data_IF_536322419216
#
_entry.id   IF_536322419216
#
_cell.length_a   1.000
_cell.length_b   1.000
_cell.length_c   1.000
_cell.angle_alpha   90.00
_cell.angle_beta   90.00
_cell.angle_gamma   90.00
#
_symmetry.space_group_name_H-M   'P 1'
#
loop_
_entity.id
_entity.type
_entity.pdbx_description
1 polymer ?
#
# COMPACT_ATOMS: atom_id res chain seq x y z
N UNK A 1 6.40 -6.75 23.12
CA UNK A 1 5.45 -7.63 22.14
C UNK A 1 5.27 -8.01 20.86
N UNK A 2 5.62 -8.95 20.62
CA UNK A 2 5.58 -8.85 18.56
C UNK A 2 4.54 -8.88 18.35
N UNK A 3 4.75 -8.77 17.09
CA UNK A 3 2.91 -8.85 16.84
C UNK A 3 3.28 -9.58 15.57
N UNK A 4 2.23 -10.53 15.74
CA UNK A 4 2.28 -11.40 14.67
C UNK A 4 2.24 -10.53 12.73
N UNK A 5 3.34 -11.16 12.00
CA UNK A 5 2.89 -10.48 10.35
C UNK A 5 1.74 -10.61 10.03
N UNK A 6 1.00 -12.02 10.57
CA UNK A 6 -0.21 -12.49 9.71
C UNK A 6 -1.01 -11.52 10.43
N UNK A 7 -1.15 -11.11 11.93
CA UNK A 7 -2.12 -10.13 12.63
C UNK A 7 -2.18 -8.94 12.02
N UNK A 8 -0.90 -8.45 11.88
CA UNK A 8 -0.22 -6.98 11.53
C UNK A 8 -0.84 -7.02 9.91
N UNK A 9 -0.81 -7.62 9.23
CA UNK A 9 -1.60 -8.05 8.05
C UNK A 9 -2.68 -7.88 7.70
N UNK A 10 -3.71 -8.50 8.26
CA UNK A 10 -4.86 -8.80 8.70
C UNK A 10 -5.21 -7.38 9.65
N UNK A 11 -4.71 -6.61 9.98
CA UNK A 11 -5.20 -5.30 10.57
C UNK A 11 -4.75 -4.48 9.61
N UNK A 12 -3.95 -4.05 8.94
CA UNK A 12 -3.48 -3.42 7.67
C UNK A 12 -4.79 -3.13 6.59
N UNK A 13 -5.14 -4.82 6.09
CA UNK A 13 -6.34 -5.27 5.18
C UNK A 13 -7.66 -4.76 5.67
N UNK A 14 -7.63 -4.55 6.80
CA UNK A 14 -9.46 -3.99 7.57
C UNK A 14 -9.28 -2.82 7.31
N UNK A 15 -7.80 -1.77 7.69
CA UNK A 15 -7.81 -0.53 7.82
C UNK A 15 -8.11 0.01 6.72
N UNK A 16 -7.35 -0.22 5.24
CA UNK A 16 -7.60 -0.49 4.10
C UNK A 16 -9.05 -0.46 3.77
N UNK A 17 -9.69 -1.71 3.55
CA UNK A 17 -11.28 -1.68 3.48
C UNK A 17 -12.08 -0.59 3.75
N UNK A 18 -12.05 -0.78 5.73
CA UNK A 18 -12.69 0.42 6.02
C UNK A 18 -12.37 2.18 5.51
N UNK A 19 -11.09 2.37 4.73
CA UNK A 19 -11.13 3.16 4.15
C UNK A 19 -11.75 3.85 2.84
N UNK A 20 -11.70 2.35 2.04
CA UNK A 20 -12.57 2.89 0.87
C UNK A 20 -14.16 2.22 1.04
N UNK A 21 -14.39 2.16 2.35
CA UNK A 21 -15.99 1.94 2.62
C UNK A 21 -16.36 3.41 2.87
N UNK A 22 -15.61 3.96 3.93
CA UNK A 22 -15.98 5.60 4.24
C UNK A 22 -15.81 6.51 3.32
N UNK A 23 -14.59 6.31 2.75
CA UNK A 23 -14.69 7.62 1.20
C UNK A 23 -15.18 6.97 -0.17
N UNK A 24 -16.00 6.07 0.25
CA UNK A 24 -16.57 5.46 -0.83
C UNK A 24 -15.55 5.52 -2.52
N UNK A 25 -14.30 5.03 -2.13
CA UNK A 25 -13.61 4.89 -3.11
C UNK A 25 -13.01 3.65 -3.46
N UNK A 26 -12.79 3.07 -4.47
CA UNK A 26 -12.46 1.86 -5.11
C UNK A 26 -11.09 2.13 -5.94
N UNK A 27 -10.24 1.04 -6.04
CA UNK A 27 -9.08 0.62 -7.22
C UNK A 27 -9.60 1.22 -8.51
N UNK A 28 -8.80 2.03 -8.85
CA UNK A 28 -9.00 2.79 -10.53
C UNK A 28 -9.47 3.85 -10.40
N UNK A 29 -10.41 4.65 -9.43
CA UNK A 29 -10.71 5.81 -9.24
C UNK A 29 -9.58 7.10 -8.99
N UNK A 30 -8.12 6.81 -9.04
CA UNK A 30 -7.46 7.53 -9.43
C UNK A 30 -7.11 8.46 -7.80
N UNK A 31 -6.50 7.59 -6.63
CA UNK A 31 -6.27 7.90 -5.18
C UNK A 31 -5.55 7.18 -4.30
N UNK A 32 -5.10 7.35 -3.17
CA UNK A 32 -4.17 6.35 -2.67
C UNK A 32 -4.36 5.01 -2.32
N UNK A 33 -6.20 4.93 -2.90
CA UNK A 33 -6.35 3.45 -2.38
C UNK A 33 -5.70 2.34 -3.44
N UNK A 34 -5.29 3.03 -4.77
CA UNK A 34 -4.47 2.56 -5.89
C UNK A 34 -3.20 2.06 -5.70
N UNK A 35 -2.42 2.72 -4.47
CA UNK A 35 -1.32 2.37 -4.12
C UNK A 35 -1.23 1.46 -2.29
N UNK A 36 -2.00 1.55 -2.21
CA UNK A 36 -2.90 0.99 -1.03
C UNK A 36 -3.09 -1.04 -0.88
N UNK A 37 -4.09 -0.92 -2.15
CA UNK A 37 -4.71 -2.55 -1.76
C UNK A 37 -3.47 -3.22 -2.90
N UNK A 38 -2.42 -2.82 -4.08
CA UNK A 38 -1.24 -3.45 -4.74
C UNK A 38 -0.65 -4.10 -3.66
N UNK A 39 -0.20 -3.18 -2.27
CA UNK A 39 0.71 -3.49 -1.62
C UNK A 39 0.37 -4.55 -0.82
N UNK A 40 -1.07 -4.40 0.11
CA UNK A 40 -2.32 -4.95 1.16
C UNK A 40 -1.89 -6.46 0.22
N UNK A 41 -2.89 -6.82 -0.95
CA UNK A 41 -2.78 -7.63 -1.58
C UNK A 41 -1.66 -8.74 -1.69
N UNK A 42 -0.67 -8.16 -1.86
CA UNK A 42 1.52 -9.27 -1.72
C UNK A 42 1.16 -9.41 -0.48
N UNK A 43 0.98 -8.58 -0.11
CA UNK A 43 0.79 -8.67 1.68
C UNK A 43 0.39 -10.41 2.30
N UNK A 44 -1.08 -9.89 2.04
CA UNK A 44 -2.29 -11.14 2.36
C UNK A 44 -2.01 -12.41 1.92
N UNK A 45 -1.20 -11.99 0.26
CA UNK A 45 -0.82 -13.99 -0.29
C UNK A 45 0.31 -14.33 0.15
N UNK A 46 1.22 -13.48 0.76
CA UNK A 46 2.77 -14.18 1.41
C UNK A 46 2.76 -14.11 3.05
N UNK A 47 2.16 -13.64 3.65
CA UNK A 47 2.48 -13.63 5.36
C UNK A 47 2.79 -14.78 5.31
N UNK A 48 1.39 -15.66 5.64
CA UNK A 48 0.95 -16.98 6.43
C UNK A 48 2.36 -17.90 6.35
N UNK A 49 3.37 -17.70 4.63
CA UNK A 49 4.57 -18.66 4.43
C UNK A 49 5.71 -17.42 4.69
N UNK A 50 5.16 -16.77 5.28
CA UNK A 50 6.91 -15.52 5.41
C UNK A 50 6.67 -15.58 7.01
N UNK A 51 5.69 -15.68 7.61
CA UNK A 51 5.73 -15.45 8.77
C UNK A 51 6.71 -16.49 10.46
N UNK A 52 7.49 -15.84 10.47
CA UNK A 52 8.78 -16.49 11.52
C UNK A 52 9.84 -16.44 10.91
N UNK A 53 10.27 -16.25 9.63
CA UNK A 53 11.32 -15.86 8.81
C UNK A 53 11.64 -14.49 8.70
N UNK A 54 12.24 -14.23 9.61
CA UNK A 54 13.23 -12.57 9.06
C UNK A 54 13.36 -12.13 7.60
N UNK A 55 13.84 -12.81 7.27
CA UNK A 55 14.20 -13.24 5.59
C UNK A 55 13.35 -12.99 4.94
N UNK A 56 12.07 -13.61 5.05
CA UNK A 56 10.92 -13.48 4.01
C UNK A 56 10.57 -12.77 4.52
N UNK A 57 9.57 -12.01 5.61
CA UNK A 57 9.26 -11.15 5.43
C UNK A 57 9.55 -9.86 5.30
N UNK A 58 11.04 -9.43 5.24
CA UNK A 58 11.40 -8.66 4.40
C UNK A 58 11.18 -8.33 3.53
N UNK A 59 11.87 -9.71 2.51
CA UNK A 59 11.19 -10.04 1.00
C UNK A 59 9.89 -9.65 0.58
N UNK A 60 8.88 -10.46 1.41
CA UNK A 60 7.56 -10.01 1.75
C UNK A 60 6.93 -8.37 1.60
N UNK A 61 8.09 -7.72 2.19
CA UNK A 61 7.72 -6.61 2.28
C UNK A 61 8.44 -5.58 0.77
N UNK A 62 9.52 -5.73 0.79
CA UNK A 62 10.12 -5.49 -0.81
C UNK A 62 8.76 -5.57 -1.71
N UNK A 63 8.49 -6.71 -2.04
CA UNK A 63 6.98 -7.20 -2.89
C UNK A 63 6.35 -6.03 -2.85
N UNK A 64 5.67 -6.10 -1.93
CA UNK A 64 4.66 -5.23 -1.31
C UNK A 64 5.07 -3.87 -1.74
N UNK A 65 5.77 -2.87 -1.56
CA UNK A 65 6.55 -2.30 -1.98
C UNK A 65 6.40 -1.84 -3.34
N UNK A 66 7.24 -2.75 -3.88
CA UNK A 66 6.91 -2.82 -5.80
C UNK A 66 5.81 -2.64 -6.26
N UNK A 67 4.58 -3.69 -5.52
CA UNK A 67 3.35 -3.53 -5.97
C UNK A 67 2.70 -2.42 -6.21
N UNK A 68 2.93 -1.70 -4.87
CA UNK A 68 2.50 -0.26 -4.42
C UNK A 68 3.24 0.67 -5.24
N UNK A 69 3.98 0.59 -5.41
CA UNK A 69 4.86 1.29 -6.73
C UNK A 69 3.89 1.43 -7.92
N UNK A 70 4.04 0.13 -8.49
CA UNK A 70 3.45 -0.14 -9.91
C UNK A 70 2.13 0.66 -9.31
N UNK A 71 1.18 0.26 -8.22
CA UNK A 71 -0.01 0.95 -8.23
C UNK A 71 0.19 2.36 -8.72
N UNK A 72 0.94 3.21 -7.78
CA UNK A 72 1.37 4.34 -7.65
C UNK A 72 1.22 4.76 -9.84
N UNK A 73 2.17 4.56 -9.68
CA UNK A 73 2.45 4.73 -11.55
C UNK A 73 1.02 4.51 -12.35
N UNK A 74 0.28 3.69 -12.22
CA UNK A 74 -0.93 3.04 -12.87
C UNK A 74 -1.54 4.70 -12.89
N UNK A 75 -2.13 4.79 -11.83
CA UNK A 75 -2.86 6.61 -11.55
C UNK A 75 -2.57 7.51 -12.89
N UNK A 76 -1.30 7.19 -13.19
CA UNK A 76 -1.03 8.32 -13.95
C UNK A 76 -2.07 7.87 -15.79
N UNK A 77 -2.68 7.01 -15.66
CA UNK A 77 -3.57 6.20 -16.88
C UNK A 77 -5.10 6.70 -16.10
N UNK A 78 -5.48 7.06 -15.25
CA UNK A 78 -6.21 7.19 -14.69
C UNK A 78 -6.95 8.34 -14.72
N UNK A 79 -8.46 8.66 -14.53
CA UNK A 79 -9.18 9.81 -14.74
C UNK A 79 -9.62 10.14 -13.09
N UNK A 80 -9.36 11.31 -12.21
CA UNK A 80 -9.39 11.82 -11.07
C UNK A 80 -11.14 11.30 -10.91
N UNK A 81 -11.82 10.61 -9.89
CA UNK A 81 -13.45 10.56 -9.52
C UNK A 81 -13.26 11.32 -8.46
N UNK A 82 -12.61 11.86 -7.49
CA UNK A 82 -12.02 12.41 -6.13
C UNK A 82 -11.25 13.60 -6.16
N UNK A 83 -11.75 14.60 -5.18
CA UNK A 83 -10.81 15.32 -4.87
C UNK A 83 -10.76 16.51 -5.20
N UNK A 84 -10.06 17.62 -5.42
CA UNK A 84 -9.36 18.73 -6.16
C UNK A 84 -9.30 18.28 -7.79
N UNK A 85 -8.49 17.05 -8.11
CA UNK A 85 -8.10 16.60 -9.29
C UNK A 85 -9.79 16.35 -10.08
N UNK A 86 -10.52 16.02 -9.69
CA UNK A 86 -12.22 15.88 -10.24
C UNK A 86 -12.62 16.94 -11.02
N UNK A 87 -12.11 18.21 -10.53
CA UNK A 87 -12.35 19.30 -11.48
C UNK A 87 -11.85 19.79 -12.45
N UNK A 88 -10.78 19.53 -13.12
CA UNK A 88 -10.24 18.82 -14.06
C UNK A 88 -9.84 17.66 -14.40
N UNK A 89 -10.82 16.16 -14.78
CA UNK A 89 -10.40 14.60 -14.59
C UNK A 89 -9.99 14.76 -15.94
N UNK A 90 -10.12 15.42 -17.23
CA UNK A 90 -9.30 14.95 -18.41
C UNK A 90 -8.27 15.52 -18.15
N UNK A 91 -7.67 16.73 -17.12
CA UNK A 91 -6.38 16.80 -17.23
C UNK A 91 -5.80 16.19 -15.87
N UNK A 92 -6.20 15.09 -15.26
CA UNK A 92 -5.72 14.24 -14.71
C UNK A 92 -4.78 13.14 -15.36
N UNK A 93 -5.35 12.87 -16.49
CA UNK A 93 -4.56 11.82 -17.04
C UNK A 93 -3.35 12.09 -18.12
N UNK A 94 -2.36 11.09 -17.51
CA UNK A 94 -0.77 11.14 -17.19
C UNK A 94 -0.14 11.75 -16.31
N UNK A 95 -0.94 12.05 -14.88
CA UNK A 95 -0.28 12.94 -13.55
C UNK A 95 -0.24 11.86 -13.07
N UNK A 96 0.77 11.50 -12.33
CA UNK A 96 0.74 10.59 -10.93
C UNK A 96 -0.52 11.48 -10.53
N UNK A 97 -1.33 10.75 -9.09
CA UNK A 97 -1.83 11.55 -8.41
C UNK A 97 -1.20 11.38 -7.15
N UNK A 98 -1.36 12.39 -6.24
CA UNK A 98 -0.44 12.53 -5.15
C UNK A 98 -1.10 11.85 -3.67
N UNK A 99 -1.81 11.26 -3.41
CA UNK A 99 -2.10 10.54 -2.57
C UNK A 99 -1.61 9.36 -2.87
N UNK A 100 -1.79 8.49 -4.52
CA UNK A 100 -1.02 7.58 -4.33
C UNK A 100 0.18 7.47 -4.56
N UNK A 101 1.44 8.53 -4.56
CA UNK A 101 2.19 8.82 -4.08
C UNK A 101 2.75 8.93 -2.58
N UNK A 102 1.71 9.10 -1.67
CA UNK A 102 1.82 8.82 -0.36
C UNK A 102 1.97 7.23 0.16
N UNK A 103 0.47 6.72 -0.32
CA UNK A 103 0.61 5.57 -0.37
C UNK A 103 2.15 4.64 -0.74
N UNK A 104 2.54 5.07 -1.68
CA UNK A 104 3.74 4.47 -2.68
C UNK A 104 5.12 4.47 -1.64
N UNK A 105 4.91 5.69 -0.80
CA UNK A 105 5.91 6.17 0.12
C UNK A 105 6.01 5.59 1.37
N UNK A 106 4.54 5.16 1.79
CA UNK A 106 4.56 4.67 2.92
C UNK A 106 5.61 3.25 2.94
N UNK A 107 4.46 2.30 1.74
CA UNK A 107 5.01 1.04 1.44
C UNK A 107 6.77 0.90 1.81
N UNK A 108 7.04 2.12 0.69
CA UNK A 108 8.71 2.02 0.60
C UNK A 108 9.16 2.26 2.06
N UNK A 109 9.04 3.28 2.62
CA UNK A 109 9.33 3.32 4.27
C UNK A 109 9.62 2.04 4.83
N UNK A 110 8.60 1.41 5.07
CA UNK A 110 8.32 0.16 5.38
C UNK A 110 9.53 -0.75 5.38
N UNK A 111 9.40 -1.03 3.93
CA UNK A 111 10.49 -1.94 3.33
C UNK A 111 11.92 -1.36 3.48
N UNK A 112 11.94 0.02 3.68
CA UNK A 112 13.40 -0.05 3.78
C UNK A 112 13.88 0.53 5.22
N UNK A 113 13.18 0.05 6.17
CA UNK A 113 13.16 0.27 7.55
C UNK A 113 14.12 -0.95 8.08
N UNK A 114 15.35 0.08 8.80
CA UNK A 114 16.11 -0.87 9.38
C UNK A 114 15.53 -1.88 10.20
N UNK A 115 16.16 -3.44 10.14
CA UNK A 115 15.42 -4.44 11.46
C UNK A 115 15.76 -3.65 12.51
N UNK A 116 14.65 -3.65 13.57
CA UNK A 116 14.29 -3.51 14.56
C UNK A 116 15.75 -4.22 15.43
N UNK A 117 16.78 -3.04 16.34
CA UNK A 117 17.26 -4.01 16.98
C UNK A 117 16.86 -4.08 18.17
N UNK A 118 16.24 -5.73 18.51
CA UNK A 118 15.58 -5.51 19.70
C UNK A 118 16.98 -6.18 20.78
N UNK A 119 16.21 -5.97 21.91
CA UNK A 119 16.97 -6.05 23.47
C UNK A 119 17.27 -7.34 23.48
N UNK A 120 18.28 -8.13 23.88
CA UNK A 120 18.53 -9.29 24.35
C UNK A 120 17.96 -9.85 25.00
N UNK A 121 17.49 -10.81 25.15
CA UNK A 121 16.41 -11.22 25.77
C UNK A 121 17.04 -12.14 26.91
#
# INVERSE_FOLDING_TARGET
QEVDVIAAVGALDAGVQNMMDKAESRPGEKTIIDALVPGVEVLRGGAARAAGNAEAERALLRDAAAAAAAGSEATRQMEAVHGRAAYSAERSIGVLDGGSVVGRLIFAGIASAPAETRPER
#
